data_IF_114417002753
#
_entry.id   IF_114417002753
#
_cell.length_a   1.000
_cell.length_b   1.000
_cell.length_c   1.000
_cell.angle_alpha   90.00
_cell.angle_beta   90.00
_cell.angle_gamma   90.00
#
_symmetry.space_group_name_H-M   'P 1'
#
loop_
_entity.id
_entity.type
_entity.pdbx_description
1 polymer ?
#
# COMPACT_ATOMS: atom_id res chain seq x y z
N UNK A 1 5.34 24.45 5.31
CA UNK A 1 6.45 23.60 6.53
C UNK A 1 5.65 22.30 6.44
N UNK A 2 6.63 21.44 5.89
CA UNK A 2 6.45 19.95 6.10
C UNK A 2 6.80 19.34 7.07
N UNK A 3 5.94 19.01 8.17
CA UNK A 3 6.28 18.32 9.40
C UNK A 3 5.78 17.12 9.58
N UNK A 4 6.53 15.99 9.88
CA UNK A 4 6.69 14.46 9.50
C UNK A 4 5.67 14.25 11.33
N UNK A 5 4.51 13.62 11.15
CA UNK A 5 3.70 13.49 12.30
C UNK A 5 3.99 12.34 12.88
N UNK A 6 4.43 10.79 12.23
CA UNK A 6 4.49 9.87 12.33
C UNK A 6 5.72 9.02 11.00
N UNK A 7 6.47 8.26 11.90
CA UNK A 7 7.15 7.28 10.73
C UNK A 7 7.92 5.69 11.66
N UNK A 8 7.11 4.88 11.81
CA UNK A 8 7.07 3.76 12.28
C UNK A 8 7.65 1.98 11.40
N UNK A 9 7.89 1.45 11.83
CA UNK A 9 7.96 0.34 10.89
C UNK A 9 7.48 -0.97 11.51
N UNK A 10 6.14 -1.42 10.81
CA UNK A 10 5.57 -2.35 11.47
C UNK A 10 6.40 -3.71 10.90
N UNK A 11 6.92 -4.30 11.91
CA UNK A 11 7.51 -5.04 11.77
C UNK A 11 6.34 -6.73 11.96
N UNK A 12 6.53 -7.76 11.13
CA UNK A 12 5.75 -8.53 10.74
C UNK A 12 6.70 -9.80 11.13
N UNK A 13 6.56 -11.30 11.73
CA UNK A 13 7.27 -12.23 12.23
C UNK A 13 7.24 -13.19 10.75
N UNK A 14 8.49 -14.46 10.27
CA UNK A 14 8.33 -15.02 9.21
C UNK A 14 7.82 -16.27 9.14
N UNK A 15 7.09 -16.69 10.50
CA UNK A 15 6.14 -17.39 10.51
C UNK A 15 4.70 -16.83 10.38
N UNK A 16 4.08 -15.85 10.79
CA UNK A 16 2.95 -14.44 10.12
C UNK A 16 3.12 -15.11 8.44
N UNK A 17 4.08 -14.68 8.00
CA UNK A 17 4.21 -14.63 6.77
C UNK A 17 4.13 -15.55 5.43
N UNK A 18 4.57 -16.63 6.18
CA UNK A 18 4.89 -17.96 6.15
C UNK A 18 3.63 -18.61 5.60
N UNK A 19 2.32 -18.13 6.32
CA UNK A 19 0.79 -18.59 5.92
C UNK A 19 0.47 -18.49 4.83
N UNK A 20 1.05 -17.00 3.77
CA UNK A 20 0.55 -16.61 2.58
C UNK A 20 1.31 -17.59 1.56
N UNK A 21 0.44 -17.84 0.59
CA UNK A 21 1.22 -18.45 -0.44
C UNK A 21 2.05 -17.86 -1.53
N UNK A 22 0.71 -15.92 -1.49
CA UNK A 22 1.32 -15.11 -2.33
C UNK A 22 1.77 -14.25 -1.60
N UNK A 23 2.94 -12.76 -2.22
CA UNK A 23 2.96 -11.84 -1.68
C UNK A 23 1.39 -10.94 -1.67
N UNK A 24 0.74 -11.43 -2.79
CA UNK A 24 -0.59 -10.34 -2.62
C UNK A 24 -2.19 -11.14 -1.61
N UNK A 25 -1.93 -12.22 -1.20
CA UNK A 25 -2.38 -12.91 -0.22
C UNK A 25 -2.49 -12.02 0.97
N UNK A 26 -1.05 -11.26 1.57
CA UNK A 26 -0.94 -10.21 2.33
C UNK A 26 -1.86 -8.86 2.78
N UNK A 27 -2.41 -9.09 1.46
CA UNK A 27 -3.19 -7.68 1.51
C UNK A 27 -3.78 -7.28 2.76
N UNK A 28 -4.28 -7.68 3.06
CA UNK A 28 -6.09 -8.04 3.77
C UNK A 28 -4.87 -7.80 5.68
N UNK A 29 -4.40 -8.45 6.04
CA UNK A 29 -3.59 -8.72 6.68
C UNK A 29 -2.15 -6.99 6.99
N UNK A 30 -1.57 -6.89 5.82
CA UNK A 30 -1.10 -5.30 6.03
C UNK A 30 -1.94 -4.43 5.78
N UNK A 31 -3.02 -4.36 5.22
CA UNK A 31 -3.94 -3.21 5.54
C UNK A 31 -4.56 -2.79 6.77
N UNK A 32 -4.75 -4.16 7.90
CA UNK A 32 -5.12 -4.12 9.49
C UNK A 32 -4.09 -3.67 10.03
N UNK A 33 -2.63 -4.09 10.06
CA UNK A 33 -1.94 -3.82 10.12
C UNK A 33 -1.53 -1.86 10.54
N UNK A 34 -1.76 -1.51 9.50
CA UNK A 34 -1.57 0.26 9.49
C UNK A 34 -2.61 0.81 9.45
N UNK A 35 -4.14 0.30 9.54
CA UNK A 35 -5.05 0.94 10.14
C UNK A 35 -5.42 0.63 11.45
N UNK A 36 -4.84 -0.23 11.99
CA UNK A 36 -4.59 -0.52 13.58
C UNK A 36 -3.54 0.42 13.99
N UNK A 37 -2.44 0.71 13.35
CA UNK A 37 -1.71 1.89 13.49
C UNK A 37 -2.33 3.00 13.84
N UNK A 38 -2.71 3.65 12.37
CA UNK A 38 -3.47 5.01 12.58
C UNK A 38 -4.44 4.98 13.60
N UNK A 39 -4.96 4.16 13.83
CA UNK A 39 -6.09 4.27 15.20
C UNK A 39 -5.10 4.59 16.62
N UNK A 40 -4.53 3.78 16.85
CA UNK A 40 -3.92 3.68 17.98
C UNK A 40 -3.27 5.61 18.34
N UNK A 41 -2.66 6.07 16.89
CA UNK A 41 -2.15 7.74 17.09
C UNK A 41 -3.43 8.24 16.77
N UNK A 42 -5.07 8.34 16.89
CA UNK A 42 -5.62 8.84 17.05
C UNK A 42 -6.40 9.20 15.30
N UNK A 43 -5.37 8.84 14.74
CA UNK A 43 -5.80 9.89 13.24
C UNK A 43 -6.60 9.28 12.44
N UNK A 44 -7.88 9.98 11.96
CA UNK A 44 -8.94 9.62 11.51
C UNK A 44 -7.96 9.09 9.82
N UNK A 45 -8.47 8.33 9.04
CA UNK A 45 -8.06 8.07 7.64
C UNK A 45 -8.44 8.78 6.62
N UNK A 46 -10.01 8.94 6.87
CA UNK A 46 -10.55 10.21 6.57
C UNK A 46 -10.31 11.58 6.25
N UNK A 47 -9.38 12.07 7.30
CA UNK A 47 -8.70 13.18 6.89
C UNK A 47 -7.94 13.20 6.34
N UNK A 48 -7.42 12.26 5.18
CA UNK A 48 -6.32 12.51 5.01
C UNK A 48 -6.94 13.03 3.30
N UNK A 49 -5.89 13.77 2.59
CA UNK A 49 -5.70 14.15 1.30
C UNK A 49 -5.27 13.26 0.09
N UNK A 50 -4.44 12.36 0.39
CA UNK A 50 -3.99 11.36 -0.56
C UNK A 50 -3.03 10.30 0.35
N UNK A 51 -3.59 9.30 -0.43
CA UNK A 51 -2.65 7.53 0.42
C UNK A 51 -1.84 7.29 -1.02
N UNK A 52 -0.62 7.41 -0.09
CA UNK A 52 0.48 7.29 -1.32
C UNK A 52 1.64 5.91 -0.56
N UNK A 53 1.53 4.98 -1.74
CA UNK A 53 2.43 3.70 -1.69
C UNK A 53 3.71 3.68 -2.28
N UNK A 54 4.58 2.99 -2.39
CA UNK A 54 5.57 2.40 -3.06
C UNK A 54 5.45 1.97 -4.22
N UNK A 55 5.59 1.87 -5.72
CA UNK A 55 5.66 1.49 -6.57
C UNK A 55 6.04 0.28 -6.60
N UNK A 56 5.41 -0.73 -7.40
CA UNK A 56 5.99 -2.21 -7.65
C UNK A 56 6.80 -2.50 -8.50
N UNK A 57 6.96 -3.62 -8.56
CA UNK A 57 7.20 -4.42 -10.13
C UNK A 57 6.99 -4.28 -10.99
N UNK A 58 6.91 -3.04 -11.61
CA UNK A 58 6.19 -2.31 -13.05
C UNK A 58 6.64 -2.68 -14.26
N UNK A 59 5.99 -3.12 -15.53
CA UNK A 59 6.67 -2.52 -17.10
C UNK A 59 7.59 -0.98 -16.52
N UNK A 60 8.89 -1.41 -17.66
CA UNK A 60 9.50 0.05 -17.73
C UNK A 60 9.11 1.24 -17.60
N UNK A 61 8.63 2.27 -17.01
CA UNK A 61 8.08 3.61 -17.15
C UNK A 61 8.85 4.93 -16.86
N UNK A 62 8.82 5.84 -17.34
CA UNK A 62 9.53 7.17 -16.56
C UNK A 62 9.19 7.42 -14.77
N UNK A 63 10.62 8.07 -14.38
CA UNK A 63 10.21 8.59 -12.88
C UNK A 63 8.94 9.76 -13.06
N UNK A 64 8.20 9.28 -11.81
CA UNK A 64 7.36 10.43 -11.71
C UNK A 64 6.03 10.43 -10.61
N UNK A 65 5.58 10.97 -9.89
CA UNK A 65 4.17 10.16 -9.80
C UNK A 65 2.91 9.85 -10.37
N UNK A 66 2.08 8.62 -10.12
CA UNK A 66 1.26 7.96 -11.11
C UNK A 66 0.15 7.46 -10.26
N UNK A 67 -0.94 8.12 -10.89
CA UNK A 67 -2.26 7.67 -9.89
C UNK A 67 -2.75 6.48 -10.29
N UNK A 68 -3.04 5.67 -8.87
CA UNK A 68 -2.88 3.89 -8.95
C UNK A 68 -4.73 3.96 -9.97
N UNK A 69 -4.45 3.53 -10.80
CA UNK A 69 -4.69 2.62 -12.11
C UNK A 69 -5.67 1.41 -11.55
N UNK A 70 -6.84 1.11 -11.80
CA UNK A 70 -7.29 -0.45 -11.82
C UNK A 70 -6.20 -1.36 -12.66
N UNK A 71 -5.53 -0.64 -13.42
CA UNK A 71 -5.10 -1.04 -14.74
C UNK A 71 -3.55 -1.93 -13.89
N UNK A 72 -3.35 -0.75 -12.99
CA UNK A 72 -2.20 -0.30 -12.46
C UNK A 72 -1.69 -1.33 -11.04
N UNK A 73 -3.37 -1.40 -10.83
CA UNK A 73 -3.49 -3.10 -9.85
C UNK A 73 -3.58 -3.97 -9.95
N UNK A 74 -4.31 -3.71 -11.45
CA UNK A 74 -4.14 -5.42 -11.76
C UNK A 74 -2.70 -5.70 -12.42
N UNK A 75 -1.79 -5.10 -12.77
CA UNK A 75 -0.62 -5.32 -13.26
C UNK A 75 0.76 -6.23 -11.95
N UNK A 76 0.43 -5.47 -10.75
CA UNK A 76 0.58 -5.58 -9.58
C UNK A 76 0.13 -6.97 -8.78
N UNK A 77 -1.14 -6.83 -8.98
CA UNK A 77 -1.96 -8.46 -8.60
C UNK A 77 -1.57 -9.11 -9.08
N UNK A 78 -1.17 -9.19 -10.80
CA UNK A 78 -1.12 -10.58 -11.30
C UNK A 78 0.47 -10.65 -11.26
N UNK A 79 1.23 -9.71 -11.03
CA UNK A 79 2.99 -10.13 -10.33
C UNK A 79 3.54 -9.80 -12.09
N UNK A 80 2.79 -9.58 -12.93
CA UNK A 80 3.31 -9.27 -14.39
C UNK A 80 5.25 -8.80 -14.20
N UNK A 81 5.57 -7.91 -13.36
CA UNK A 81 6.79 -7.60 -13.55
C UNK A 81 7.85 -8.75 -12.36
N UNK A 82 7.13 -9.42 -11.53
CA UNK A 82 7.41 -10.70 -10.54
C UNK A 82 6.94 -10.28 -9.39
N UNK A 83 7.20 -11.03 -8.47
CA UNK A 83 6.37 -10.81 -7.16
C UNK A 83 7.28 -10.71 -6.19
N UNK A 84 7.15 -9.38 -5.77
CA UNK A 84 7.34 -8.37 -4.67
C UNK A 84 6.75 -7.76 -3.46
N UNK A 85 7.31 -7.72 -2.70
CA UNK A 85 6.63 -7.28 -1.54
C UNK A 85 6.16 -5.94 -1.69
N UNK A 86 6.72 -5.18 -2.16
CA UNK A 86 6.38 -3.59 -3.04
C UNK A 86 5.11 -3.42 -3.88
N UNK A 87 5.03 -4.60 -4.40
CA UNK A 87 3.58 -4.67 -5.73
C UNK A 87 2.41 -4.51 -4.14
N UNK A 88 2.70 -4.62 -2.80
CA UNK A 88 1.60 -4.15 -2.00
C UNK A 88 1.15 -2.65 -1.48
N UNK A 89 2.32 -2.07 -2.17
CA UNK A 89 1.95 -0.59 -1.59
C UNK A 89 1.35 0.34 -2.35
N UNK A 90 1.10 0.14 -3.89
CA UNK A 90 0.23 0.46 -4.65
C UNK A 90 -1.29 -0.06 -4.86
N UNK A 91 -1.64 -1.30 -4.37
CA UNK A 91 -2.77 -1.88 -4.09
C UNK A 91 -3.16 -1.26 -2.77
N UNK A 92 -2.84 -1.50 -1.63
CA UNK A 92 -2.96 -0.92 -0.80
C UNK A 92 -3.27 0.45 -0.59
N UNK A 93 -2.59 1.41 -1.22
CA UNK A 93 -2.71 2.92 -1.70
C UNK A 93 -4.13 2.68 -2.10
N UNK A 94 -4.37 2.20 -3.25
CA UNK A 94 -5.75 2.21 -3.98
C UNK A 94 -6.95 1.57 -2.45
N UNK A 95 -6.99 0.71 -2.67
CA UNK A 95 -7.79 0.10 -1.37
C UNK A 95 -8.13 0.87 -0.40
N UNK A 96 -7.20 1.67 0.25
CA UNK A 96 -7.61 2.83 1.68
C UNK A 96 -7.88 4.12 0.81
N UNK A 97 -7.20 4.54 -0.26
CA UNK A 97 -8.27 5.82 -0.77
C UNK A 97 -9.06 5.70 -0.97
N UNK A 98 -9.82 4.62 -2.22
CA UNK A 98 -11.18 4.08 -2.66
C UNK A 98 -11.97 4.50 -1.23
N UNK A 99 -11.82 3.84 -0.21
CA UNK A 99 -12.38 3.66 1.26
C UNK A 99 -13.02 4.90 1.27
N UNK A 100 -11.99 5.49 1.20
CA UNK A 100 -12.20 7.28 1.93
C UNK A 100 -13.08 8.23 0.84
N UNK A 101 -12.89 7.99 -0.40
CA UNK A 101 -13.41 8.60 -1.46
C UNK A 101 -11.99 9.73 -1.68
N UNK A 102 -10.57 9.35 -1.63
CA UNK A 102 -9.55 9.74 -1.60
C UNK A 102 -8.17 9.44 -2.44
N UNK A 103 -7.35 10.25 -3.71
CA UNK A 103 -6.93 9.82 -4.73
C UNK A 103 -5.28 8.99 -4.08
N UNK A 104 -5.31 7.98 -4.91
CA UNK A 104 -3.86 7.58 -4.64
C UNK A 104 -3.14 7.47 -5.59
N UNK A 105 -1.40 7.11 -4.80
CA UNK A 105 -0.71 7.35 -6.00
C UNK A 105 0.78 6.31 -5.73
N UNK A 106 1.38 6.26 -6.26
CA UNK A 106 3.23 5.29 -6.13
C UNK A 106 3.79 6.37 -7.06
#
# INVERSE_FOLDING_TARGET
DETLLFDETLRHSTEEIAQFDKIVDQKDFRKKMILDFLAAKNEDIKTFDAIVGRGGLLKPIPSGTYAVTDSLVYDLVTARGGEHASNLGGILAKEIGDEIGKPSYI
#
